data_IF_881039720871
#
_entry.id   IF_881039720871
#
_cell.length_a   1.000
_cell.length_b   1.000
_cell.length_c   1.000
_cell.angle_alpha   90.00
_cell.angle_beta   90.00
_cell.angle_gamma   90.00
#
_symmetry.space_group_name_H-M   'P 1'
#
loop_
_entity.id
_entity.type
_entity.pdbx_description
1 polymer ?
#
# COMPACT_ATOMS: atom_id res chain seq x y z
N UNK A 1 15.96 20.65 28.48
CA UNK A 1 16.31 21.33 27.31
C UNK A 1 16.88 20.97 26.54
N UNK A 2 15.95 20.80 25.59
CA UNK A 2 16.30 19.89 24.38
C UNK A 2 17.83 19.93 23.82
N UNK A 3 18.49 19.10 23.92
CA UNK A 3 19.61 18.28 23.36
C UNK A 3 20.01 19.03 21.95
N UNK A 4 21.13 19.24 21.34
CA UNK A 4 21.39 19.80 19.74
C UNK A 4 21.60 18.41 19.32
N UNK A 5 21.94 17.28 20.22
CA UNK A 5 21.62 15.60 19.42
C UNK A 5 20.33 15.47 19.07
N UNK A 6 19.38 16.06 19.84
CA UNK A 6 18.20 15.85 19.64
C UNK A 6 17.61 16.64 18.63
N UNK A 7 17.63 17.56 18.91
CA UNK A 7 17.51 18.73 17.07
C UNK A 7 18.03 18.19 16.12
N UNK A 8 19.47 17.53 15.96
CA UNK A 8 20.35 16.94 15.14
C UNK A 8 19.31 15.36 14.32
N UNK A 9 19.07 14.47 15.40
CA UNK A 9 17.99 13.59 15.29
C UNK A 9 16.81 13.77 14.18
N UNK A 10 16.54 14.44 15.17
CA UNK A 10 14.59 15.09 14.54
C UNK A 10 14.92 15.90 13.12
N UNK A 11 16.15 16.24 12.72
CA UNK A 11 16.49 17.07 11.63
C UNK A 11 16.49 16.13 10.40
N UNK A 12 17.33 14.99 10.84
CA UNK A 12 17.79 13.62 10.04
C UNK A 12 16.58 12.81 9.86
N UNK A 13 15.58 12.60 11.41
CA UNK A 13 14.30 11.26 10.82
C UNK A 13 13.33 12.32 10.16
N UNK A 14 13.19 13.97 10.02
CA UNK A 14 12.11 14.24 9.06
C UNK A 14 12.82 14.81 8.26
N UNK A 15 13.80 14.81 7.64
CA UNK A 15 14.25 14.11 5.79
C UNK A 15 14.54 13.23 5.38
N UNK A 16 14.93 11.83 6.25
CA UNK A 16 14.24 10.74 6.00
C UNK A 16 13.35 10.05 5.36
N UNK A 17 12.21 10.92 6.45
CA UNK A 17 10.82 10.87 6.10
C UNK A 17 10.40 11.67 4.99
N UNK A 18 10.34 12.62 4.59
CA UNK A 18 10.14 13.60 3.09
C UNK A 18 11.02 12.40 1.82
N UNK A 19 12.08 12.23 2.13
CA UNK A 19 12.38 11.08 1.21
C UNK A 19 11.66 9.91 1.18
N UNK A 20 11.26 9.58 2.10
CA UNK A 20 10.52 8.09 1.97
C UNK A 20 8.79 8.14 1.45
N UNK A 21 8.54 9.63 1.80
CA UNK A 21 6.97 9.60 1.11
C UNK A 21 6.78 10.11 -0.06
N UNK A 22 8.38 10.74 -0.81
CA UNK A 22 8.18 10.78 -2.10
C UNK A 22 8.65 9.55 -2.72
N UNK A 23 9.07 8.61 -2.16
CA UNK A 23 9.26 7.24 -2.95
C UNK A 23 7.89 6.80 -3.24
N UNK A 24 7.06 6.75 -2.03
CA UNK A 24 6.14 5.51 -2.11
C UNK A 24 5.34 6.59 -2.94
N UNK A 25 5.04 7.78 -2.99
CA UNK A 25 4.43 8.49 -4.08
C UNK A 25 5.01 8.53 -5.15
N UNK A 26 6.11 7.99 -5.91
CA UNK A 26 6.46 7.58 -7.51
C UNK A 26 6.13 6.45 -7.58
N UNK A 27 6.54 5.42 -6.94
CA UNK A 27 6.13 3.89 -6.49
C UNK A 27 4.24 4.25 -7.28
N UNK A 28 3.69 4.50 -6.14
CA UNK A 28 2.08 4.84 -6.00
C UNK A 28 1.53 5.03 -7.65
N UNK A 29 2.39 6.06 -8.43
CA UNK A 29 2.06 6.54 -9.29
C UNK A 29 2.43 5.49 -10.62
N UNK A 30 3.78 5.41 -10.26
CA UNK A 30 4.46 4.33 -11.23
C UNK A 30 3.56 3.08 -11.42
N UNK A 31 2.88 2.48 -10.61
CA UNK A 31 1.96 1.47 -10.67
C UNK A 31 -0.06 1.73 -11.02
N UNK A 32 0.14 2.59 -10.91
CA UNK A 32 -1.19 3.74 -11.15
C UNK A 32 -1.18 3.53 -12.63
N UNK A 33 -0.44 4.24 -13.00
CA UNK A 33 0.02 3.96 -14.88
C UNK A 33 0.21 2.94 -15.55
N UNK A 34 0.71 1.78 -14.92
CA UNK A 34 1.55 0.72 -15.38
C UNK A 34 0.09 -0.18 -15.58
N UNK A 35 -0.98 0.07 -14.78
CA UNK A 35 -1.98 -0.94 -14.74
C UNK A 35 -3.36 -0.58 -15.64
N UNK A 36 -3.33 0.86 -16.13
CA UNK A 36 -4.01 1.52 -16.86
C UNK A 36 -5.41 1.54 -16.64
N UNK A 37 -5.49 1.78 -15.03
CA UNK A 37 -6.38 1.90 -13.65
C UNK A 37 -7.54 2.98 -14.74
N UNK A 38 -8.36 2.65 -14.56
CA UNK A 38 -9.70 3.62 -14.82
C UNK A 38 -9.50 4.90 -14.31
N UNK A 39 -9.80 6.13 -14.54
CA UNK A 39 -9.26 7.40 -13.94
C UNK A 39 -9.99 7.23 -12.57
N UNK A 40 -11.27 7.22 -12.87
CA UNK A 40 -11.91 7.17 -10.97
C UNK A 40 -11.09 6.04 -9.82
N UNK A 41 -11.15 4.60 -10.83
CA UNK A 41 -9.92 3.87 -9.40
C UNK A 41 -8.67 4.80 -9.26
N UNK A 42 -7.98 5.23 -10.18
CA UNK A 42 -7.04 6.04 -9.69
C UNK A 42 -7.01 7.05 -8.58
N UNK A 43 -8.11 7.82 -8.70
CA UNK A 43 -8.33 9.06 -7.37
C UNK A 43 -8.62 8.58 -6.07
N UNK A 44 -9.22 7.04 -6.32
CA UNK A 44 -9.93 6.43 -4.92
C UNK A 44 -8.20 6.34 -4.18
N UNK A 45 -7.87 5.52 -5.31
CA UNK A 45 -5.73 5.43 -4.43
C UNK A 45 -5.35 6.08 -4.50
N UNK A 46 -5.61 7.36 -5.02
CA UNK A 46 -4.62 8.43 -4.76
C UNK A 46 -5.14 9.20 -3.27
N UNK A 47 -6.58 9.80 -2.73
CA UNK A 47 -6.72 9.86 -1.84
C UNK A 47 -6.95 8.88 -0.67
N UNK A 48 -6.85 7.27 -0.87
CA UNK A 48 -6.24 6.50 0.04
C UNK A 48 -5.10 6.49 0.48
N UNK A 49 -4.12 6.76 -0.05
CA UNK A 49 -3.03 7.09 -0.26
C UNK A 49 -2.68 8.39 0.42
N UNK A 50 -3.31 9.76 0.32
CA UNK A 50 -3.09 10.85 0.90
C UNK A 50 -3.73 10.88 2.33
N UNK A 51 -4.71 10.39 2.68
CA UNK A 51 -5.36 9.61 3.70
C UNK A 51 -4.29 8.65 4.81
N UNK A 52 -3.56 8.08 4.71
CA UNK A 52 -2.92 7.21 4.77
C UNK A 52 -1.50 7.52 5.73
N UNK A 53 -1.34 8.87 4.44
CA UNK A 53 0.05 9.36 4.61
C UNK A 53 -0.07 10.65 5.40
N UNK A 54 -1.51 10.93 5.43
CA UNK A 54 -1.48 12.54 6.02
C UNK A 54 -1.20 11.53 7.84
N UNK A 55 -2.25 10.13 8.11
CA UNK A 55 -2.36 9.60 9.31
C UNK A 55 -1.10 9.07 9.51
N UNK A 56 0.21 8.98 8.99
CA UNK A 56 1.54 8.56 9.47
C UNK A 56 2.58 9.90 9.70
N UNK A 57 2.14 11.10 8.80
CA UNK A 57 2.97 12.11 8.86
C UNK A 57 2.25 12.55 10.51
N UNK A 58 0.95 12.42 11.04
CA UNK A 58 0.63 12.74 11.96
C UNK A 58 1.35 12.27 13.20
N UNK A 59 1.07 10.42 13.16
CA UNK A 59 2.01 9.77 13.87
C UNK A 59 3.35 9.91 14.30
N UNK A 60 4.40 10.07 13.19
CA UNK A 60 5.41 9.79 13.14
C UNK A 60 5.94 11.62 13.62
N UNK A 61 5.11 12.44 13.34
CA UNK A 61 5.66 13.74 13.61
C UNK A 61 4.97 13.85 15.82
N UNK A 62 4.41 13.33 15.88
CA UNK A 62 3.43 13.09 17.01
C UNK A 62 4.72 12.47 18.18
N UNK A 63 5.36 10.94 17.62
CA UNK A 63 6.08 10.15 18.11
C UNK A 63 7.35 10.74 18.00
N UNK A 64 7.86 11.45 17.20
CA UNK A 64 9.38 12.45 16.95
C UNK A 64 9.48 13.08 17.85
N UNK A 65 8.39 14.37 18.12
CA UNK A 65 8.55 15.70 18.56
C UNK A 65 8.37 15.64 20.03
N UNK A 66 7.30 14.25 20.57
CA UNK A 66 6.93 14.22 21.95
C UNK A 66 5.74 15.26 22.39
N UNK A 67 4.91 15.63 20.94
CA UNK A 67 3.62 16.51 20.69
C UNK A 67 4.10 17.92 20.25
N UNK A 68 4.92 18.14 20.54
CA UNK A 68 6.18 19.82 19.98
C UNK A 68 6.37 19.87 18.28
N UNK A 69 5.16 19.75 17.56
CA UNK A 69 6.04 20.27 16.74
C UNK A 69 6.38 21.33 16.11
N UNK A 70 7.62 21.56 15.98
CA UNK A 70 8.29 22.94 15.69
C UNK A 70 8.44 23.01 14.01
N UNK A 71 8.52 24.11 13.96
CA UNK A 71 7.91 24.51 12.10
C UNK A 71 9.17 24.01 11.31
N UNK A 72 10.43 24.33 11.96
CA UNK A 72 11.80 22.96 11.42
C UNK A 72 11.47 22.30 10.51
N UNK A 73 11.08 21.30 11.65
CA UNK A 73 10.68 19.79 11.33
C UNK A 73 9.91 20.35 9.27
N UNK A 74 8.82 21.36 9.02
CA UNK A 74 8.29 20.95 7.40
C UNK A 74 9.79 21.74 7.02
N UNK A 75 10.47 21.98 7.11
CA UNK A 75 11.56 22.56 6.31
C UNK A 75 12.58 21.40 5.54
N UNK A 76 13.07 20.58 7.14
CA UNK A 76 13.58 19.67 6.92
C UNK A 76 13.22 18.55 5.63
N UNK A 77 11.41 18.55 6.17
CA UNK A 77 10.89 17.50 5.18
C UNK A 77 10.67 17.81 3.92
N UNK A 78 10.95 19.47 3.57
CA UNK A 78 10.94 19.80 2.24
C UNK A 78 12.53 19.83 1.33
N UNK A 79 13.13 19.69 2.39
CA UNK A 79 14.87 19.59 2.07
C UNK A 79 14.75 17.97 1.59
N UNK A 80 14.49 16.79 2.19
CA UNK A 80 14.16 15.57 2.27
C UNK A 80 13.68 15.24 0.79
N UNK A 81 12.09 16.01 0.63
CA UNK A 81 11.21 15.95 -0.84
C UNK A 81 12.48 16.36 -2.18
N UNK A 82 13.09 17.54 -1.55
CA UNK A 82 14.40 18.03 -2.95
C UNK A 82 15.27 17.25 -3.18
N UNK A 83 16.05 16.91 -2.41
CA UNK A 83 17.23 15.89 -2.19
C UNK A 83 16.54 14.41 -3.34
N UNK A 84 15.66 14.08 -2.94
CA UNK A 84 15.12 12.91 -3.54
C UNK A 84 14.53 13.02 -5.11
N UNK A 85 14.27 14.18 -5.03
CA UNK A 85 13.55 14.84 -6.66
C UNK A 85 14.96 14.88 -7.27
N UNK A 86 15.68 15.98 -6.81
CA UNK A 86 17.23 15.85 -7.23
C UNK A 86 17.87 14.79 -7.69
N UNK A 87 18.31 13.82 -6.83
CA UNK A 87 19.21 12.98 -6.69
C UNK A 87 18.65 11.64 -6.97
N UNK A 88 17.74 11.02 -6.33
CA UNK A 88 17.25 9.63 -6.50
C UNK A 88 16.17 9.08 -7.02
N UNK A 89 15.68 10.16 -8.29
CA UNK A 89 14.48 9.56 -9.08
C UNK A 89 15.18 8.92 -10.07
N UNK A 90 15.65 9.36 -10.75
CA UNK A 90 16.26 9.02 -11.50
C UNK A 90 17.02 6.83 -11.67
N UNK A 91 17.34 6.90 -10.73
CA UNK A 91 17.72 5.84 -9.96
C UNK A 91 16.46 4.59 -9.50
N UNK A 92 15.58 5.25 -8.64
CA UNK A 92 14.71 4.58 -8.56
C UNK A 92 13.38 4.28 -9.67
N UNK A 93 13.40 5.00 -10.77
CA UNK A 93 12.52 4.36 -11.68
C UNK A 93 12.95 3.13 -12.36
N UNK A 94 14.33 3.48 -12.24
CA UNK A 94 15.22 2.26 -13.11
C UNK A 94 15.18 0.76 -12.18
N UNK A 95 15.65 0.93 -10.99
CA UNK A 95 15.33 -0.07 -9.62
C UNK A 95 14.17 -0.42 -9.95
N UNK A 96 12.85 0.16 -9.91
CA UNK A 96 11.43 -0.06 -10.23
C UNK A 96 10.78 -0.95 -11.10
N UNK A 97 11.70 -0.71 -12.33
CA UNK A 97 11.53 -1.30 -13.06
C UNK A 97 12.30 -2.93 -13.21
N UNK A 98 12.89 -2.71 -12.66
CA UNK A 98 14.20 -3.94 -12.28
C UNK A 98 12.77 -5.26 -11.75
N UNK A 99 12.28 -4.30 -10.59
CA UNK A 99 11.73 -5.57 -9.50
C UNK A 99 10.67 -5.81 -9.78
N UNK A 100 9.50 -4.78 -11.03
CA UNK A 100 8.57 -4.95 -11.36
C UNK A 100 8.56 -6.53 -12.50
N UNK A 101 9.73 -6.32 -12.85
CA UNK A 101 10.48 -7.80 -13.92
C UNK A 101 10.34 -8.75 -13.32
N UNK A 102 11.27 -8.71 -12.18
CA UNK A 102 11.36 -9.78 -10.59
C UNK A 102 10.03 -10.37 -10.58
N UNK A 103 9.36 -9.73 -10.38
CA UNK A 103 8.00 -9.93 -9.57
C UNK A 103 7.49 -10.21 -10.38
N UNK A 104 6.76 -9.77 -11.85
CA UNK A 104 6.20 -10.43 -12.55
C UNK A 104 6.50 -11.95 -13.19
N UNK A 105 8.12 -12.07 -13.11
CA UNK A 105 8.52 -13.35 -13.28
C UNK A 105 8.48 -14.45 -12.07
N UNK A 106 8.29 -13.99 -10.63
CA UNK A 106 7.99 -14.93 -9.85
C UNK A 106 6.14 -14.85 -9.55
N UNK A 107 5.34 -14.15 -10.03
CA UNK A 107 4.18 -14.23 -9.95
C UNK A 107 4.06 -15.40 -11.34
N UNK A 108 4.30 -15.24 -12.38
CA UNK A 108 4.80 -16.32 -13.50
C UNK A 108 4.60 -17.72 -12.80
N UNK A 109 5.99 -17.82 -11.65
CA UNK A 109 5.75 -18.91 -11.19
C UNK A 109 5.28 -19.27 -10.23
N UNK A 110 4.67 -18.53 -9.19
CA UNK A 110 3.74 -18.86 -8.17
C UNK A 110 2.40 -19.44 -8.99
N UNK A 111 1.68 -18.34 -10.10
CA UNK A 111 0.88 -18.67 -10.89
C UNK A 111 0.87 -20.26 -11.61
N UNK A 112 2.04 -20.87 -11.62
CA UNK A 112 2.42 -22.44 -12.38
C UNK A 112 1.93 -23.07 -11.19
N UNK A 113 2.98 -22.85 -10.36
CA UNK A 113 2.74 -23.60 -8.99
C UNK A 113 1.42 -23.69 -8.30
N UNK A 114 0.26 -21.94 -8.17
CA UNK A 114 -0.76 -22.27 -7.56
C UNK A 114 -1.69 -23.23 -9.01
N UNK A 115 -1.63 -23.12 -10.08
CA UNK A 115 -2.61 -23.99 -11.05
C UNK A 115 -1.58 -26.01 -10.82
N UNK A 116 -0.27 -25.59 -10.55
CA UNK A 116 -0.26 -26.73 -10.05
C UNK A 116 -1.06 -28.21 -8.88
N UNK A 117 -1.25 -26.58 -7.56
CA UNK A 117 -1.09 -27.33 -6.22
C UNK A 117 -3.39 -26.98 -6.28
N UNK A 118 -3.77 -26.46 -7.64
CA UNK A 118 -4.97 -26.55 -7.75
C UNK A 118 -5.98 -27.79 -8.70
N UNK A 119 -4.51 -28.23 -8.96
CA UNK A 119 -4.90 -29.67 -10.09
C UNK A 119 -4.67 -31.01 -8.93
N UNK A 120 -4.31 -30.67 -7.61
CA UNK A 120 -4.33 -31.99 -6.77
C UNK A 120 -5.65 -32.12 -6.41
N UNK A 121 -6.54 -33.21 -6.88
CA UNK A 121 -7.27 -33.85 -6.96
C UNK A 121 -8.20 -33.47 -4.99
N UNK A 122 -7.20 -33.45 -4.71
CA UNK A 122 -7.58 -33.27 -2.97
C UNK A 122 -8.28 -32.11 -2.61
N UNK A 123 -7.55 -30.86 -3.38
CA UNK A 123 -8.26 -29.85 -3.32
C UNK A 123 -9.30 -28.86 -4.40
N UNK A 124 -9.53 -29.81 -5.43
CA UNK A 124 -10.63 -29.52 -6.07
C UNK A 124 -11.57 -30.00 -5.44
N UNK A 125 -12.05 -31.35 -5.01
CA UNK A 125 -12.95 -32.09 -4.17
C UNK A 125 -13.06 -31.54 -3.06
N UNK A 126 -12.50 -30.37 -1.97
CA UNK A 126 -12.82 -29.39 -0.97
C UNK A 126 -13.35 -28.32 -1.41
N UNK A 127 -12.43 -27.72 -2.50
CA UNK A 127 -13.60 -26.42 -3.05
C UNK A 127 -15.07 -27.11 -3.89
N UNK A 128 -15.20 -28.14 -4.23
CA UNK A 128 -16.34 -28.54 -4.80
C UNK A 128 -17.41 -28.60 -3.74
N UNK A 129 -16.95 -29.09 -2.92
CA UNK A 129 -18.10 -29.37 -0.92
C UNK A 129 -18.14 -28.02 -0.97
N UNK A 130 -17.52 -27.42 -0.34
CA UNK A 130 -17.49 -26.10 -0.05
C UNK A 130 -18.35 -24.90 -0.87
N UNK A 131 -18.01 -25.11 -2.09
CA UNK A 131 -18.84 -24.59 -3.22
C UNK A 131 -20.63 -25.27 -2.97
N UNK A 132 -20.87 -26.65 -2.56
CA UNK A 132 -22.29 -27.33 -2.46
C UNK A 132 -22.57 -26.72 -1.18
N UNK A 133 -21.95 -26.62 -0.15
CA UNK A 133 -22.11 -26.37 1.35
C UNK A 133 -23.23 -24.50 1.21
N UNK A 134 -22.03 -23.55 0.71
CA UNK A 134 -22.58 -22.44 0.11
C UNK A 134 -24.03 -22.35 -0.34
N UNK A 135 -23.86 -22.98 -1.68
CA UNK A 135 -24.87 -23.08 -2.05
C UNK A 135 -26.44 -23.17 -1.46
N UNK A 136 -26.15 -24.81 -0.62
CA UNK A 136 -27.19 -25.43 -0.12
C UNK A 136 -27.93 -24.07 0.86
N UNK A 137 -26.53 -23.77 1.62
CA UNK A 137 -26.95 -22.38 2.61
C UNK A 137 -27.97 -20.81 2.17
N UNK A 138 -27.55 -21.04 0.83
CA UNK A 138 -28.45 -19.96 0.94
C UNK A 138 -30.02 -20.32 -0.07
N UNK A 139 -29.77 -21.19 -0.40
CA UNK A 139 -31.31 -21.83 -1.19
C UNK A 139 -32.31 -22.11 0.21
N UNK A 140 -31.75 -22.36 1.69
CA UNK A 140 -31.99 -22.60 2.60
C UNK A 140 -32.91 -21.19 3.48
N UNK A 141 -32.62 -20.12 2.99
CA UNK A 141 -32.60 -19.02 3.49
C UNK A 141 -33.46 -18.15 2.85
N UNK A 142 -33.83 -18.55 1.71
CA UNK A 142 -34.70 -18.18 0.84
C UNK A 142 -36.17 -18.00 1.05
N UNK A 143 -36.77 -19.03 1.62
CA UNK A 143 -38.43 -19.82 2.06
C UNK A 143 -38.56 -19.04 3.12
N UNK A 144 -38.41 -18.26 4.11
CA UNK A 144 -38.84 -17.66 5.44
C UNK A 144 -38.91 -15.89 5.52
N UNK A 145 -39.05 -15.41 4.23
CA UNK A 145 -39.20 -14.11 4.50
C UNK A 145 -40.39 -13.84 3.28
N UNK A 146 -40.49 -14.80 3.15
CA UNK A 146 -41.89 -14.90 1.98
C UNK A 146 -43.44 -15.38 3.10
N UNK A 147 -43.44 -15.34 4.68
CA UNK A 147 -44.75 -16.39 5.61
C UNK A 147 -44.89 -15.13 6.29
N UNK A 148 -44.15 -14.22 6.48
CA UNK A 148 -44.70 -12.82 7.27
C UNK A 148 -45.24 -11.90 6.85
N UNK A 149 -45.77 -11.97 5.55
CA UNK A 149 -46.20 -11.03 4.97
C UNK A 149 -48.00 -11.45 4.23
N UNK A 150 -48.31 -12.13 5.26
CA UNK A 150 -50.09 -12.06 4.74
C UNK A 150 -50.60 -12.72 5.86
#
# INVERSE_FOLDING_TARGET
MITFKDQLALAVYFTLFGIFLSVTYDILHFYLKRWKAKAAVGYVIQALYWLGMTLTVCLFAYRVSDGAVSIYTFLFFFIGVLVYRGLLRLGLHKDLDRFTRVFARTYGFLKKWLRELLFAPEMASLLARARQAVKHKLTKQKPKEEQESQ
#
